data_IF_565050623623
#
_entry.id   IF_565050623623
#
_cell.length_a   1.000
_cell.length_b   1.000
_cell.length_c   1.000
_cell.angle_alpha   90.00
_cell.angle_beta   90.00
_cell.angle_gamma   90.00
#
_symmetry.space_group_name_H-M   'P 1'
#
loop_
_entity.id
_entity.type
_entity.pdbx_description
1 polymer ?
#
# COMPACT_ATOMS: atom_id res chain seq x y z
N UNK A 1 -35.64 -1.71 -16.96
CA UNK A 1 -35.06 -1.21 -15.05
C UNK A 1 -35.09 -2.46 -14.65
N UNK A 2 -34.11 -3.23 -14.69
CA UNK A 2 -34.01 -4.67 -13.74
C UNK A 2 -33.17 -4.52 -12.26
N UNK A 3 -33.70 -4.31 -11.61
CA UNK A 3 -32.80 -3.90 -10.04
C UNK A 3 -32.62 -5.80 -10.05
N UNK A 4 -31.04 -6.12 -10.41
CA UNK A 4 -30.77 -7.63 -9.56
C UNK A 4 -29.70 -7.18 -8.81
N UNK A 5 -30.57 -7.41 -7.32
CA UNK A 5 -29.82 -8.00 -5.96
C UNK A 5 -28.81 -8.61 -6.10
N UNK A 6 -27.66 -8.58 -6.07
CA UNK A 6 -26.65 -9.53 -5.82
C UNK A 6 -26.26 -9.48 -4.28
N UNK A 7 -26.57 -10.68 -3.56
CA UNK A 7 -26.31 -10.86 -1.83
C UNK A 7 -24.71 -10.52 -1.73
N UNK A 8 -24.41 -9.99 -0.62
CA UNK A 8 -23.81 -9.50 0.16
C UNK A 8 -22.76 -11.06 0.65
N UNK A 9 -21.56 -11.26 -0.23
CA UNK A 9 -20.18 -12.36 -0.17
C UNK A 9 -19.59 -11.74 1.14
N UNK A 10 -19.75 -12.04 2.42
CA UNK A 10 -18.81 -11.93 3.53
C UNK A 10 -17.12 -12.57 2.77
N UNK A 11 -16.48 -11.82 2.48
CA UNK A 11 -15.02 -11.59 1.94
C UNK A 11 -14.34 -11.92 3.61
N UNK A 12 -14.07 -12.96 3.74
CA UNK A 12 -12.69 -13.07 4.79
C UNK A 12 -11.49 -11.98 4.89
N UNK A 13 -11.30 -11.32 5.67
CA UNK A 13 -10.17 -10.52 5.74
C UNK A 13 -8.58 -11.82 6.07
N UNK A 14 -8.50 -12.07 4.84
CA UNK A 14 -7.04 -12.84 4.68
C UNK A 14 -6.41 -11.56 4.96
N UNK A 15 -5.76 -11.41 6.28
CA UNK A 15 -4.78 -10.47 7.00
C UNK A 15 -3.42 -10.80 6.24
N UNK A 16 -3.18 -10.62 5.00
CA UNK A 16 -1.42 -10.83 4.36
C UNK A 16 -1.06 -9.97 5.11
N UNK A 17 0.16 -9.92 5.60
CA UNK A 17 1.09 -9.62 6.84
C UNK A 17 1.76 -8.73 5.59
N UNK A 18 1.66 -7.74 4.99
CA UNK A 18 2.74 -7.04 4.24
C UNK A 18 3.49 -6.24 5.28
N UNK A 19 4.28 -6.55 5.72
CA UNK A 19 5.35 -5.69 6.46
C UNK A 19 5.90 -4.68 5.84
N UNK A 20 5.70 -3.79 6.03
CA UNK A 20 6.57 -2.15 5.77
C UNK A 20 6.91 -1.94 4.95
N UNK A 21 6.38 -1.36 3.53
CA UNK A 21 6.35 -0.51 2.40
C UNK A 21 6.32 0.84 3.74
N UNK A 22 7.11 1.71 2.96
CA UNK A 22 7.55 2.82 3.35
C UNK A 22 6.19 3.71 2.20
N UNK A 23 5.41 4.59 2.94
CA UNK A 23 4.68 5.61 2.48
C UNK A 23 5.46 6.22 1.43
N UNK A 24 5.05 6.31 0.04
CA UNK A 24 5.53 7.40 -0.94
C UNK A 24 5.66 5.85 -2.16
N UNK A 25 6.52 4.89 -2.23
CA UNK A 25 6.66 4.36 -3.68
C UNK A 25 5.60 3.76 -4.09
N UNK A 26 4.93 2.99 -2.93
CA UNK A 26 3.42 2.70 -3.45
C UNK A 26 2.62 3.50 -4.29
N UNK A 27 2.30 4.77 -3.87
CA UNK A 27 1.53 5.48 -4.11
C UNK A 27 1.65 6.13 -5.21
N UNK A 28 3.30 6.15 -5.75
CA UNK A 28 3.51 6.41 -7.30
C UNK A 28 3.02 5.06 -7.86
N UNK A 29 3.07 4.14 -7.62
CA UNK A 29 2.98 2.96 -8.39
C UNK A 29 1.73 2.65 -7.88
N UNK A 30 0.95 2.39 -7.77
CA UNK A 30 -0.25 2.58 -7.49
C UNK A 30 -1.34 3.91 -8.73
N UNK A 31 -0.55 4.76 -8.24
CA UNK A 31 -1.38 5.78 -9.30
C UNK A 31 -0.82 5.19 -10.88
N UNK A 32 0.41 5.04 -11.23
CA UNK A 32 0.92 4.95 -12.48
C UNK A 32 -0.23 3.19 -12.50
N UNK A 33 -0.20 2.50 -12.21
CA UNK A 33 -1.21 1.54 -12.36
C UNK A 33 -2.23 1.71 -12.36
N UNK A 34 -3.07 3.00 -12.11
CA UNK A 34 -4.39 3.06 -11.70
C UNK A 34 -4.31 3.69 -13.28
N UNK A 35 -3.53 4.53 -14.06
CA UNK A 35 -3.41 5.70 -14.99
C UNK A 35 -3.05 4.23 -16.55
N UNK A 36 -2.47 3.07 -16.55
CA UNK A 36 -2.98 1.83 -17.16
C UNK A 36 -3.81 1.37 -17.23
N UNK A 37 -4.37 0.95 -16.36
CA UNK A 37 -6.16 0.92 -15.97
C UNK A 37 -6.99 1.20 -16.38
N UNK A 38 -7.02 2.54 -16.52
CA UNK A 38 -7.88 3.59 -17.27
C UNK A 38 -7.22 3.70 -18.77
N UNK A 39 -6.59 3.46 -18.82
CA UNK A 39 -6.25 2.76 -20.77
C UNK A 39 -6.74 2.12 -21.55
N UNK A 40 -6.14 0.81 -20.64
CA UNK A 40 -6.91 -0.14 -20.99
C UNK A 40 -8.51 -0.05 -21.10
N UNK A 41 -9.05 0.16 -20.03
CA UNK A 41 -10.31 0.74 -20.27
C UNK A 41 -10.82 1.33 -20.80
N UNK A 42 -10.22 2.09 -21.44
CA UNK A 42 -10.41 3.86 -21.98
C UNK A 42 -11.57 4.35 -21.55
N UNK A 43 -11.24 4.52 -20.11
CA UNK A 43 -11.87 5.49 -19.15
C UNK A 43 -12.56 6.82 -19.64
N UNK A 44 -13.37 7.07 -19.37
CA UNK A 44 -13.76 8.66 -19.50
C UNK A 44 -13.38 9.81 -18.59
N UNK A 45 -13.18 10.64 -18.69
CA UNK A 45 -13.01 11.50 -17.30
C UNK A 45 -13.48 11.44 -15.91
N UNK A 46 -15.12 11.21 -16.05
CA UNK A 46 -15.59 11.29 -15.21
C UNK A 46 -15.60 9.68 -14.16
N UNK A 47 -15.27 8.95 -15.26
CA UNK A 47 -15.11 7.37 -14.44
C UNK A 47 -14.14 7.91 -14.10
N UNK A 48 -12.41 8.01 -14.62
CA UNK A 48 -10.87 8.52 -14.00
C UNK A 48 -11.15 9.32 -12.47
N UNK A 49 -12.42 10.18 -12.83
CA UNK A 49 -12.34 10.80 -11.39
C UNK A 49 -12.96 10.01 -9.94
N UNK A 50 -13.65 9.32 -10.75
CA UNK A 50 -14.49 8.60 -9.79
C UNK A 50 -13.37 7.69 -9.05
N UNK A 51 -12.85 6.77 -9.92
CA UNK A 51 -11.81 5.89 -9.55
C UNK A 51 -10.87 6.24 -8.42
N UNK A 52 -10.58 7.60 -9.20
CA UNK A 52 -9.56 8.17 -8.07
C UNK A 52 -9.82 8.82 -6.69
N UNK A 53 -11.52 9.39 -6.37
CA UNK A 53 -11.96 9.65 -5.55
C UNK A 53 -11.90 7.78 -4.45
N UNK A 54 -12.28 7.01 -5.24
CA UNK A 54 -12.28 5.31 -4.40
C UNK A 54 -10.92 5.49 -3.80
N UNK A 55 -9.42 5.40 -4.67
CA UNK A 55 -8.44 5.10 -3.78
C UNK A 55 -8.04 5.81 -3.11
N UNK A 56 -8.67 7.38 -3.05
CA UNK A 56 -8.02 8.47 -2.02
C UNK A 56 -8.91 7.93 -0.47
N UNK A 57 -9.88 7.22 -0.60
CA UNK A 57 -10.76 7.29 0.34
C UNK A 57 -10.56 5.80 1.09
N UNK A 58 -9.42 4.78 0.16
CA UNK A 58 -8.99 3.68 0.44
C UNK A 58 -7.67 3.76 1.49
N UNK A 59 -6.87 4.63 0.98
CA UNK A 59 -5.78 5.41 1.05
C UNK A 59 -5.88 5.89 2.39
N UNK A 60 -6.69 6.45 2.70
CA UNK A 60 -7.21 7.36 4.37
C UNK A 60 -7.70 6.25 4.97
N UNK A 61 -8.26 5.49 4.83
CA UNK A 61 -8.83 4.12 5.83
C UNK A 61 -7.52 3.16 5.93
N UNK A 62 -6.59 2.67 4.73
CA UNK A 62 -5.62 2.12 5.09
C UNK A 62 -4.39 2.51 5.72
N UNK A 63 -3.80 3.83 6.09
CA UNK A 63 -3.60 4.50 7.01
C UNK A 63 -4.21 4.34 8.18
N UNK A 64 -5.31 5.17 8.57
CA UNK A 64 -5.78 4.96 9.60
C UNK A 64 -5.77 3.48 10.54
N UNK A 65 -6.00 2.46 9.35
CA UNK A 65 -5.74 1.27 9.94
C UNK A 65 -4.57 0.31 10.49
N UNK A 66 -3.20 1.02 9.25
CA UNK A 66 -2.32 0.62 9.66
C UNK A 66 -1.40 1.20 11.05
N UNK A 67 -1.80 2.94 11.35
CA UNK A 67 -1.78 3.07 12.45
C UNK A 67 -2.01 2.55 14.19
N UNK A 68 -3.62 2.31 13.45
CA UNK A 68 -4.42 1.28 14.61
C UNK A 68 -3.51 -0.14 15.40
N UNK A 69 -3.24 -0.40 13.74
CA UNK A 69 -2.76 -1.66 13.80
C UNK A 69 -1.40 -1.71 14.98
N UNK A 70 -0.46 -0.92 13.88
CA UNK A 70 1.05 -1.07 15.17
C UNK A 70 1.11 -0.45 16.49
N UNK A 71 -0.36 0.60 16.76
CA UNK A 71 -0.31 0.82 18.23
C UNK A 71 -0.46 -0.28 18.89
N UNK A 72 -1.68 -1.11 18.57
CA UNK A 72 -2.26 -2.41 19.31
C UNK A 72 -1.13 -3.19 19.09
N UNK A 73 -0.40 -3.48 18.50
CA UNK A 73 0.83 -4.50 18.04
C UNK A 73 1.53 -3.64 19.53
N UNK A 74 2.11 -2.77 19.04
CA UNK A 74 3.42 -2.22 20.13
C UNK A 74 3.08 -2.33 21.50
N UNK A 75 1.37 -2.25 22.10
CA UNK A 75 1.27 -1.99 23.17
C UNK A 75 1.43 -3.72 23.96
N UNK A 76 1.46 -4.45 23.19
CA UNK A 76 1.62 -6.06 23.60
C UNK A 76 2.96 -6.69 24.00
N UNK A 77 3.75 -5.70 23.12
CA UNK A 77 5.39 -5.73 23.33
C UNK A 77 6.17 -5.44 24.43
N UNK A 78 6.87 -6.40 24.91
CA UNK A 78 7.95 -6.00 26.09
C UNK A 78 8.87 -4.58 25.19
N UNK A 79 9.59 -3.95 26.58
CA UNK A 79 10.69 -3.12 25.73
C UNK A 79 11.59 -3.19 24.58
N UNK A 80 12.18 -4.77 25.17
CA UNK A 80 13.40 -5.18 24.63
C UNK A 80 12.21 -5.92 23.24
N UNK A 81 11.61 -6.19 23.04
CA UNK A 81 11.06 -6.27 21.86
C UNK A 81 10.80 -5.27 20.86
N UNK A 82 10.49 -4.49 21.19
CA UNK A 82 9.51 -2.97 20.94
C UNK A 82 11.61 -2.64 19.84
N UNK A 83 12.25 -2.36 21.13
CA UNK A 83 13.96 -2.48 20.24
C UNK A 83 14.17 -3.35 19.14
N UNK A 84 13.67 -4.38 19.22
CA UNK A 84 14.38 -5.34 18.41
C UNK A 84 13.38 -5.15 17.14
N UNK A 85 11.69 -4.84 17.29
CA UNK A 85 11.26 -4.58 16.13
C UNK A 85 11.70 -3.43 15.27
N UNK A 86 12.55 -1.95 16.24
CA UNK A 86 13.02 -0.70 15.30
C UNK A 86 13.99 -1.53 14.65
N UNK A 87 15.02 -2.17 15.45
CA UNK A 87 16.42 -2.61 14.78
C UNK A 87 16.24 -3.28 13.55
N UNK A 88 14.87 -4.37 13.23
CA UNK A 88 14.58 -4.66 12.31
C UNK A 88 14.08 -4.04 11.04
N UNK A 89 13.28 -2.93 11.76
CA UNK A 89 12.79 -1.70 10.39
C UNK A 89 14.17 -1.12 9.83
N UNK A 90 15.24 -0.60 10.78
CA UNK A 90 15.96 0.17 10.00
C UNK A 90 17.00 -1.00 9.13
N UNK A 91 17.04 -2.31 9.56
CA UNK A 91 18.00 -3.15 8.73
C UNK A 91 17.09 -3.63 7.57
N UNK A 92 15.68 -3.74 7.67
CA UNK A 92 14.70 -3.41 6.09
C UNK A 92 15.35 -2.02 5.32
N UNK A 93 15.48 -0.79 6.04
CA UNK A 93 15.61 0.27 5.27
C UNK A 93 17.03 0.17 4.58
N UNK A 94 17.83 0.25 5.33
CA UNK A 94 19.56 -0.06 4.82
C UNK A 94 19.68 -0.65 3.69
N UNK A 95 19.13 -2.21 3.80
CA UNK A 95 18.87 -3.13 2.51
C UNK A 95 17.90 -2.70 1.49
N UNK A 96 16.90 -1.69 1.37
CA UNK A 96 16.26 -1.11 0.74
C UNK A 96 16.73 0.21 -0.19
N UNK A 97 17.63 0.96 0.31
CA UNK A 97 17.95 1.71 0.28
C UNK A 97 19.63 1.44 -1.10
N UNK A 98 20.25 0.12 -0.66
CA UNK A 98 21.53 -0.53 -0.74
C UNK A 98 21.15 -0.92 -2.28
N UNK A 99 19.44 -1.26 -2.55
CA UNK A 99 18.98 -2.01 -3.73
C UNK A 99 18.60 -0.73 -4.84
N UNK A 100 17.93 0.24 -4.11
CA UNK A 100 17.87 1.53 -4.88
C UNK A 100 19.05 2.24 -5.72
N UNK A 101 19.78 2.02 -4.72
CA UNK A 101 21.60 2.63 -5.11
C UNK A 101 21.79 1.61 -6.31
N UNK A 102 21.63 0.27 -6.26
CA UNK A 102 21.70 -0.56 -7.31
C UNK A 102 21.15 -0.58 -8.63
N UNK A 103 20.12 -0.21 -8.63
CA UNK A 103 18.95 -0.06 -9.06
C UNK A 103 19.31 1.19 -10.23
N UNK A 104 19.60 2.36 -9.64
CA UNK A 104 20.17 3.35 -10.42
C UNK A 104 21.20 3.97 -10.86
N UNK A 105 22.31 2.92 -10.44
CA UNK A 105 23.51 2.89 -11.21
C UNK A 105 23.43 1.89 -12.66
N UNK A 106 22.78 0.63 -12.14
CA UNK A 106 22.22 0.32 -13.80
C UNK A 106 21.57 0.50 -14.73
N UNK A 107 20.51 1.52 -14.18
CA UNK A 107 19.94 2.25 -15.05
C UNK A 107 20.62 3.30 -15.61
N UNK A 108 21.68 3.98 -15.02
CA UNK A 108 22.53 4.89 -15.97
C UNK A 108 23.78 4.35 -16.77
N UNK A 109 23.73 3.36 -16.70
CA UNK A 109 25.12 2.69 -17.29
C UNK A 109 24.84 2.38 -18.84
N UNK A 110 23.17 2.36 -19.25
CA UNK A 110 22.26 2.12 -20.28
C UNK A 110 22.62 3.00 -20.81
#
# INVERSE_FOLDING_TARGET
MKKILIPLLFVLPLTALAGDGRPGDSDEMMARHMERVAEELELNEAQRKEIRGIFDDHRSKMKALRESTEARVNGVLTPEQRKKKDAMQEKRREKWEERKEKWQEKRNEK
#
